data_IF_447813914104
#
_entry.id   IF_447813914104
#
_cell.length_a   1.000
_cell.length_b   1.000
_cell.length_c   1.000
_cell.angle_alpha   90.00
_cell.angle_beta   90.00
_cell.angle_gamma   90.00
#
_symmetry.space_group_name_H-M   'P 1'
#
loop_
_entity.id
_entity.type
_entity.pdbx_description
1 polymer ?
#
# COMPACT_ATOMS: atom_id res chain seq x y z
N UNK A 1 -4.89 -5.94 5.00
CA UNK A 1 -4.90 -4.28 4.37
C UNK A 1 -4.93 -4.61 3.00
N UNK A 2 -5.13 -3.29 2.41
CA UNK A 2 -5.01 -3.18 0.48
C UNK A 2 -3.85 -1.89 0.93
N UNK A 3 -2.93 -2.58 0.02
CA UNK A 3 -1.67 -1.72 -0.76
C UNK A 3 -2.22 -1.21 -2.09
N UNK A 4 -1.39 -0.26 -2.82
CA UNK A 4 -1.34 -0.13 -4.00
C UNK A 4 -1.05 -1.31 -5.24
N UNK A 5 0.07 -2.28 -4.21
CA UNK A 5 0.30 -3.28 -5.05
C UNK A 5 -0.63 -4.29 -4.64
N UNK A 6 -1.81 -4.53 -3.97
CA UNK A 6 -2.82 -5.58 -4.01
C UNK A 6 -3.62 -4.97 -4.90
N UNK A 7 -3.84 -3.85 -5.89
CA UNK A 7 -4.52 -3.11 -7.14
C UNK A 7 -3.78 -3.54 -7.60
N UNK A 8 -2.42 -3.10 -8.03
CA UNK A 8 -1.80 -3.47 -9.45
C UNK A 8 -1.60 -5.32 -9.91
N UNK A 9 -1.69 -6.01 -8.62
CA UNK A 9 -1.61 -7.37 -9.03
C UNK A 9 -3.24 -8.49 -9.11
N UNK A 10 -4.26 -7.53 -8.21
CA UNK A 10 -5.82 -7.60 -8.62
C UNK A 10 -5.63 -7.50 -10.28
N UNK A 11 -5.66 -6.61 -10.23
CA UNK A 11 -5.69 -5.65 -11.80
C UNK A 11 -5.04 -5.88 -12.58
N UNK A 12 -3.45 -6.62 -12.89
CA UNK A 12 -2.41 -6.86 -13.85
C UNK A 12 -2.60 -8.53 -14.22
N UNK A 13 -3.71 -8.74 -13.76
CA UNK A 13 -3.74 -10.69 -14.44
C UNK A 13 -4.61 -10.98 -15.37
N UNK A 14 -5.70 -10.45 -16.17
CA UNK A 14 -6.86 -10.18 -16.76
C UNK A 14 -6.95 -9.77 -18.01
N UNK A 15 -6.18 -10.17 -19.44
CA UNK A 15 -7.12 -10.53 -20.14
C UNK A 15 -6.76 -9.32 -21.67
N UNK A 16 -6.04 -9.75 -23.05
CA UNK A 16 -5.25 -9.29 -23.73
C UNK A 16 -6.54 -8.83 -24.80
N UNK A 17 -7.32 -7.95 -24.47
CA UNK A 17 -7.96 -7.13 -25.64
C UNK A 17 -9.26 -6.15 -24.66
N UNK A 18 -9.07 -4.74 -24.96
CA UNK A 18 -10.00 -4.09 -25.71
C UNK A 18 -9.62 -2.94 -25.51
N UNK A 19 -10.18 -1.44 -26.04
CA UNK A 19 -10.04 -0.10 -25.97
C UNK A 19 -10.40 0.61 -25.21
N UNK A 20 -9.51 1.62 -24.84
CA UNK A 20 -9.61 2.27 -23.08
C UNK A 20 -10.58 3.46 -23.30
N UNK A 21 -11.61 3.59 -22.29
CA UNK A 21 -12.23 4.93 -21.61
C UNK A 21 -12.47 5.63 -20.17
N UNK A 22 -10.95 5.90 -20.39
CA UNK A 22 -10.18 7.00 -18.93
C UNK A 22 -11.28 7.52 -17.77
N UNK A 23 -12.48 6.64 -17.03
CA UNK A 23 -12.75 7.34 -16.44
C UNK A 23 -13.50 6.49 -14.87
N UNK A 24 -12.69 5.16 -14.70
CA UNK A 24 -12.63 4.75 -13.46
C UNK A 24 -11.66 4.36 -12.39
N UNK A 25 -11.30 5.75 -12.23
CA UNK A 25 -10.36 5.54 -11.23
C UNK A 25 -10.71 6.98 -9.76
N UNK A 26 -11.14 6.05 -8.22
CA UNK A 26 -11.24 7.14 -7.43
C UNK A 26 -10.34 7.88 -7.00
N UNK A 27 -9.60 8.75 -7.19
CA UNK A 27 -8.86 9.92 -7.19
C UNK A 27 -7.73 9.72 -6.43
N UNK A 28 -8.96 9.63 -4.77
CA UNK A 28 -7.74 9.01 -3.43
C UNK A 28 -6.37 8.06 -3.60
N UNK A 29 -6.42 7.45 -4.49
CA UNK A 29 -4.88 6.34 -4.48
C UNK A 29 -4.29 6.57 -5.15
N UNK A 30 -4.78 7.35 -6.81
CA UNK A 30 -3.72 8.25 -7.61
C UNK A 30 -3.55 8.89 -7.51
N UNK A 31 -3.47 9.90 -7.10
CA UNK A 31 -2.79 11.14 -7.06
C UNK A 31 -1.23 11.38 -6.63
N UNK A 32 -0.33 10.07 -5.80
CA UNK A 32 0.63 9.98 -5.96
C UNK A 32 1.28 8.71 -6.93
N UNK A 33 0.83 8.95 -7.68
CA UNK A 33 1.32 7.96 -8.62
C UNK A 33 0.88 8.83 -10.16
N UNK A 34 -0.17 9.61 -10.06
CA UNK A 34 0.45 10.60 -11.59
C UNK A 34 1.17 11.52 -11.61
N UNK A 35 1.78 11.66 -10.52
CA UNK A 35 3.19 12.22 -10.26
C UNK A 35 4.20 11.61 -10.20
N UNK A 36 4.07 10.72 -9.85
CA UNK A 36 5.42 9.36 -9.88
C UNK A 36 5.72 8.54 -11.32
N UNK A 37 4.64 8.52 -12.22
CA UNK A 37 5.02 7.44 -13.34
C UNK A 37 4.37 7.76 -14.19
N UNK A 38 5.07 7.45 -15.95
CA UNK A 38 4.85 8.40 -16.58
C UNK A 38 4.05 7.52 -17.42
N UNK A 39 3.36 7.60 -18.29
CA UNK A 39 2.62 6.82 -19.28
C UNK A 39 2.87 5.86 -19.62
N UNK A 40 4.05 5.89 -20.07
CA UNK A 40 4.77 4.31 -20.35
C UNK A 40 4.75 3.15 -19.34
N UNK A 41 5.15 3.95 -17.63
CA UNK A 41 5.43 2.96 -16.72
C UNK A 41 3.79 2.15 -16.25
N UNK A 42 3.23 3.62 -16.40
CA UNK A 42 1.65 3.02 -16.01
C UNK A 42 1.30 1.62 -17.00
N UNK A 43 1.52 1.78 -18.43
CA UNK A 43 1.47 0.25 -19.33
C UNK A 43 2.17 -0.76 -18.93
N UNK A 44 3.36 -0.36 -18.10
CA UNK A 44 4.10 -1.86 -17.29
C UNK A 44 3.04 -2.38 -16.41
N UNK A 45 2.46 -1.80 -15.60
CA UNK A 45 1.58 -2.26 -14.40
C UNK A 45 0.67 -3.17 -15.15
N UNK A 46 0.26 -3.28 -16.33
CA UNK A 46 -0.79 -4.04 -17.32
C UNK A 46 -2.54 -3.76 -16.52
N UNK A 47 -2.74 -3.00 -15.98
CA UNK A 47 -4.18 -2.05 -14.86
C UNK A 47 -5.02 -1.99 -15.81
N UNK A 48 -5.61 -3.54 -16.23
CA UNK A 48 -6.33 -3.13 -17.09
C UNK A 48 -7.70 -2.32 -16.69
N UNK A 49 -8.80 -1.34 -17.37
CA UNK A 49 -10.02 -0.90 -17.01
C UNK A 49 -11.09 -2.19 -16.11
N UNK A 50 -10.99 -1.94 -14.80
CA UNK A 50 -12.12 -2.76 -14.19
C UNK A 50 -13.77 -2.54 -14.77
N UNK A 51 -14.37 -3.15 -15.45
CA UNK A 51 -15.88 -2.98 -15.94
C UNK A 51 -16.58 -3.24 -14.25
N UNK A 52 -16.46 -3.86 -13.33
CA UNK A 52 -16.83 -4.63 -12.23
C UNK A 52 -16.18 -3.96 -11.03
N UNK A 53 -16.91 -3.70 -10.25
CA UNK A 53 -16.60 -3.41 -8.70
C UNK A 53 -15.95 -4.51 -8.03
N UNK A 54 -15.03 -4.37 -7.50
CA UNK A 54 -14.03 -5.61 -6.76
C UNK A 54 -14.19 -5.21 -4.93
N UNK A 55 -14.67 -6.25 -4.78
CA UNK A 55 -14.43 -5.62 -2.75
C UNK A 55 -13.66 -5.89 -2.13
N UNK A 56 -13.11 -4.96 -1.31
CA UNK A 56 -11.89 -4.87 -0.37
C UNK A 56 -11.60 -6.29 0.00
N UNK A 57 -12.38 -7.34 0.27
CA UNK A 57 -12.27 -8.56 1.16
C UNK A 57 -11.70 -9.18 -0.09
N UNK A 58 -11.73 -9.04 -1.25
CA UNK A 58 -11.05 -9.57 -2.91
C UNK A 58 -10.12 -9.57 -3.03
N UNK A 59 -9.14 -7.84 -3.02
CA UNK A 59 -7.73 -7.78 -2.71
C UNK A 59 -7.11 -7.25 -1.66
N UNK A 60 -7.81 -7.69 -0.75
CA UNK A 60 -6.56 -7.78 0.35
C UNK A 60 -5.63 -8.26 0.71
N UNK A 61 -4.70 -8.14 1.18
CA UNK A 61 -3.48 -9.28 1.87
C UNK A 61 -4.08 -9.63 2.94
N UNK A 62 -4.61 -10.85 3.63
CA UNK A 62 -4.95 -11.34 5.07
C UNK A 62 -4.02 -11.17 6.10
N UNK A 63 -2.96 -11.49 5.43
CA UNK A 63 -1.22 -11.40 6.71
C UNK A 63 -1.04 -10.00 7.27
N UNK A 64 -1.14 -10.20 8.50
CA UNK A 64 -1.22 -8.09 9.51
C UNK A 64 0.70 -8.85 10.06
N UNK A 65 1.45 -7.97 9.54
CA UNK A 65 2.60 -7.87 10.11
C UNK A 65 2.33 -6.37 11.45
N UNK A 66 2.40 -7.28 12.73
CA UNK A 66 2.01 -6.11 14.05
C UNK A 66 3.70 -6.20 14.93
N UNK A 67 3.23 -4.95 15.20
CA UNK A 67 4.16 -4.58 16.45
C UNK A 67 3.63 -4.26 18.01
N UNK A 68 4.33 -4.47 18.90
CA UNK A 68 3.66 -3.66 20.15
C UNK A 68 3.81 -2.32 19.98
N UNK A 69 2.68 -1.77 20.60
CA UNK A 69 2.90 -0.02 21.28
C UNK A 69 4.15 0.00 21.61
N UNK A 70 5.21 -0.79 22.65
CA UNK A 70 6.16 -0.25 23.30
C UNK A 70 7.62 -0.97 22.30
N UNK A 71 7.17 -0.97 21.03
CA UNK A 71 8.29 -1.58 20.24
C UNK A 71 9.30 -0.65 20.08
N UNK A 72 10.74 -0.91 20.14
CA UNK A 72 11.71 -0.25 19.87
C UNK A 72 11.55 0.29 18.51
N UNK A 73 12.11 1.38 17.87
CA UNK A 73 11.99 1.80 16.61
C UNK A 73 12.37 0.99 15.36
N UNK A 74 13.66 0.67 15.73
CA UNK A 74 14.60 -0.42 14.79
C UNK A 74 14.19 -2.17 14.95
N UNK A 75 13.21 -2.53 15.95
CA UNK A 75 12.53 -4.07 15.57
C UNK A 75 11.11 -2.73 14.29
N UNK A 76 10.55 -2.18 14.53
CA UNK A 76 9.76 -1.74 13.44
C UNK A 76 10.42 -1.94 12.16
N UNK A 77 12.10 -0.71 11.68
CA UNK A 77 12.75 -1.22 10.68
C UNK A 77 12.76 -2.47 10.58
N UNK A 78 13.27 -3.19 11.29
CA UNK A 78 13.59 -4.89 10.82
C UNK A 78 12.36 -5.95 10.61
N UNK A 79 11.44 -5.32 10.92
CA UNK A 79 10.18 -6.11 10.39
C UNK A 79 9.35 -5.57 9.31
N UNK A 80 9.87 -4.24 8.84
CA UNK A 80 9.16 -3.81 7.69
C UNK A 80 10.55 -4.36 6.42
N UNK A 81 11.79 -4.51 6.89
CA UNK A 81 12.93 -5.24 5.76
C UNK A 81 12.73 -6.82 5.11
N UNK A 82 12.58 -7.32 6.61
CA UNK A 82 12.44 -9.09 6.46
C UNK A 82 10.86 -9.12 5.77
N UNK A 83 9.91 -8.54 5.91
CA UNK A 83 8.82 -8.49 5.23
C UNK A 83 8.41 -8.01 3.95
N UNK A 84 9.38 -7.09 3.97
CA UNK A 84 9.70 -6.62 2.17
C UNK A 84 8.27 -5.76 2.38
N UNK A 85 8.05 -5.00 3.60
CA UNK A 85 6.34 -4.29 3.49
C UNK A 85 7.26 -3.24 3.90
N UNK A 86 6.25 -1.92 3.88
CA UNK A 86 5.80 -0.45 3.90
C UNK A 86 4.86 -0.12 5.04
N UNK A 87 4.69 -0.56 5.66
CA UNK A 87 3.25 -0.22 6.92
C UNK A 87 3.37 -1.41 7.94
N UNK A 88 3.45 -1.00 9.25
CA UNK A 88 3.06 -2.14 10.15
C UNK A 88 2.20 -1.29 11.07
N UNK A 89 1.63 -2.96 12.03
CA UNK A 89 0.12 -2.36 12.69
C UNK A 89 0.77 -2.26 13.88
N UNK A 90 0.41 -1.05 14.55
CA UNK A 90 0.73 -0.91 15.66
C UNK A 90 -0.37 -1.88 17.09
N UNK A 91 0.08 -2.82 17.58
CA UNK A 91 -1.09 -3.17 18.41
C UNK A 91 -0.70 -2.73 20.17
N UNK A 92 -1.58 -2.75 21.07
CA UNK A 92 -2.12 -3.19 22.58
C UNK A 92 -2.54 -4.32 23.03
N UNK A 93 -2.83 -4.94 23.81
CA UNK A 93 -3.67 -5.57 24.28
C UNK A 93 -4.54 -6.75 23.24
N UNK A 94 -3.97 -6.75 22.32
CA UNK A 94 -4.62 -7.57 20.73
C UNK A 94 -5.88 -6.17 20.53
N UNK A 95 -5.27 -4.93 20.23
CA UNK A 95 -5.80 -4.18 19.30
C UNK A 95 -5.18 -3.22 18.95
N UNK A 96 -5.84 -3.13 17.71
CA UNK A 96 -5.26 -1.79 16.54
C UNK A 96 -4.75 -0.62 17.50
N UNK A 97 -3.47 0.12 17.50
CA UNK A 97 -3.87 1.31 18.13
C UNK A 97 -3.20 2.11 17.07
N UNK A 98 -2.93 1.75 16.11
CA UNK A 98 -2.26 2.54 15.32
C UNK A 98 -1.25 1.92 13.77
N UNK A 99 -0.77 2.67 13.31
CA UNK A 99 0.17 2.52 11.79
C UNK A 99 1.23 2.76 12.18
N UNK A 100 2.63 2.60 11.85
CA UNK A 100 3.33 3.18 11.25
C UNK A 100 4.21 2.61 9.89
N UNK A 101 4.17 3.67 8.87
CA UNK A 101 4.96 3.63 7.74
C UNK A 101 6.34 3.98 7.64
N UNK A 102 6.63 3.83 6.40
CA UNK A 102 8.44 4.03 6.48
C UNK A 102 8.50 5.08 6.47
N UNK A 103 7.91 6.49 6.12
CA UNK A 103 8.43 7.89 5.59
C UNK A 103 8.35 8.16 7.90
N UNK A 104 7.34 7.32 8.41
CA UNK A 104 7.70 7.58 10.24
C UNK A 104 9.12 7.40 10.65
N UNK A 105 9.54 6.01 10.00
CA UNK A 105 10.72 5.62 10.60
C UNK A 105 11.54 6.70 10.13
N UNK A 106 11.88 7.35 8.64
CA UNK A 106 12.73 7.91 8.47
C UNK A 106 12.41 9.82 9.24
N UNK A 107 11.41 9.52 9.52
CA UNK A 107 11.28 11.03 10.26
C UNK A 107 12.18 10.56 11.72
N UNK A 108 11.01 9.41 12.89
CA UNK A 108 12.08 9.16 13.73
C UNK A 108 13.68 8.95 13.52
N UNK A 109 14.14 8.49 12.84
CA UNK A 109 15.37 8.85 12.38
C UNK A 109 15.89 9.71 12.29
N UNK A 110 15.04 10.82 12.00
CA UNK A 110 16.08 12.05 11.12
C UNK A 110 15.41 13.60 12.48
N UNK A 111 14.92 12.71 14.01
CA UNK A 111 14.44 13.64 14.71
C UNK A 111 13.33 15.03 14.50
N UNK A 112 12.80 14.44 13.45
CA UNK A 112 11.15 15.25 12.72
C UNK A 112 10.32 14.95 13.42
N UNK A 113 10.00 15.66 14.56
CA UNK A 113 8.35 14.73 15.28
C UNK A 113 8.02 16.43 15.37
N UNK A 114 7.17 16.14 14.60
CA UNK A 114 5.38 16.67 14.36
C UNK A 114 4.43 16.50 15.88
N UNK A 115 4.11 18.24 16.59
CA UNK A 115 3.91 17.84 18.10
C UNK A 115 2.33 17.41 17.92
#
# INVERSE_FOLDING_TARGET
VVSAMDIVRFFGHENKNIQSDARTHPEFYVRGWDELLDDDEWRQFHVEEYEEPAWVSDIMTPVVFEVKEDAALSEVAAMMVRGRIHRVIVTRERRVVGIVSTLDVLKGVAGVVEE
#
